data_IF_001411531315
#
_entry.id   IF_001411531315
#
_cell.length_a   1.000
_cell.length_b   1.000
_cell.length_c   1.000
_cell.angle_alpha   90.00
_cell.angle_beta   90.00
_cell.angle_gamma   90.00
#
_symmetry.space_group_name_H-M   'P 1'
#
loop_
_entity.id
_entity.type
_entity.pdbx_description
1 polymer ?
#
# COMPACT_ATOMS: atom_id res chain seq x y z
N UNK A 1 -13.47 -8.91 20.99
CA UNK A 1 -14.97 -8.84 21.16
C UNK A 1 -15.43 -7.69 22.09
N UNK A 2 -16.00 -6.42 21.04
CA UNK A 2 -16.48 -4.98 21.61
C UNK A 2 -17.65 -5.17 21.49
N UNK A 3 -18.89 -4.23 22.77
CA UNK A 3 -19.83 -4.12 21.98
C UNK A 3 -20.12 -2.37 21.29
N UNK A 4 -21.23 -2.76 20.69
CA UNK A 4 -21.21 -1.49 19.71
C UNK A 4 -23.31 -1.07 20.17
N UNK A 5 -23.07 0.51 19.46
CA UNK A 5 -24.36 0.91 19.39
C UNK A 5 -25.38 0.46 18.45
N UNK A 6 -26.72 -0.02 18.75
CA UNK A 6 -27.48 -0.78 17.79
C UNK A 6 -27.87 -0.37 16.06
N UNK A 7 -26.90 0.93 16.18
CA UNK A 7 -26.91 0.67 14.12
C UNK A 7 -25.49 0.83 13.81
N UNK A 8 -24.50 0.61 14.76
CA UNK A 8 -23.12 0.55 14.18
C UNK A 8 -23.38 -0.54 12.76
N UNK A 9 -22.18 0.16 11.75
CA UNK A 9 -22.35 -0.79 10.72
C UNK A 9 -20.61 0.04 10.71
N UNK A 10 -20.19 -1.62 10.52
CA UNK A 10 -18.75 -1.34 10.09
C UNK A 10 -18.26 -1.04 9.11
N UNK A 11 -18.73 -0.85 7.99
CA UNK A 11 -18.75 -0.40 6.82
C UNK A 11 -18.56 1.27 6.71
N UNK A 12 -19.77 1.96 6.83
CA UNK A 12 -20.23 3.23 6.81
C UNK A 12 -19.92 4.01 8.08
N UNK A 13 -19.55 3.41 9.41
CA UNK A 13 -18.59 4.09 10.13
C UNK A 13 -16.99 3.50 10.24
N UNK A 14 -16.54 3.42 9.58
CA UNK A 14 -15.13 3.28 9.10
C UNK A 14 -14.83 4.62 8.27
N UNK A 15 -13.59 5.39 9.20
CA UNK A 15 -13.05 6.63 8.92
C UNK A 15 -11.94 6.49 7.82
N UNK A 16 -11.10 5.26 7.54
CA UNK A 16 -9.81 5.05 7.54
C UNK A 16 -9.43 3.79 7.47
N UNK A 17 -8.41 3.09 6.32
CA UNK A 17 -7.97 1.85 6.67
C UNK A 17 -6.46 2.03 6.33
N UNK A 18 -5.45 1.37 7.07
CA UNK A 18 -4.44 1.06 6.75
C UNK A 18 -4.27 -0.11 6.03
N UNK A 19 -3.53 0.12 4.80
CA UNK A 19 -2.99 -1.28 4.25
C UNK A 19 -1.73 -1.28 4.47
N UNK A 20 -0.60 -2.43 4.17
CA UNK A 20 0.61 -3.18 4.22
C UNK A 20 1.17 -3.65 2.83
N UNK A 21 1.96 -3.45 2.08
CA UNK A 21 2.63 -4.09 1.22
C UNK A 21 3.94 -4.44 1.30
N UNK A 22 4.04 -6.27 1.75
CA UNK A 22 5.11 -6.57 1.86
C UNK A 22 5.74 -6.76 0.46
N UNK A 23 7.45 -6.58 0.69
CA UNK A 23 7.82 -7.05 -0.71
C UNK A 23 9.21 -7.44 -0.29
N UNK A 24 10.23 -8.38 -1.41
CA UNK A 24 11.55 -8.15 -1.06
C UNK A 24 12.30 -6.45 -1.76
N UNK A 25 13.26 -6.20 -1.02
CA UNK A 25 13.69 -5.15 -0.65
C UNK A 25 14.24 -4.65 -2.28
N UNK A 26 15.04 -5.81 -2.75
CA UNK A 26 15.47 -5.49 -4.24
C UNK A 26 14.14 -5.43 -5.46
N UNK A 27 12.99 -5.11 -4.99
CA UNK A 27 11.95 -4.29 -5.83
C UNK A 27 12.37 -2.90 -5.85
N UNK A 28 12.89 -2.64 -5.32
CA UNK A 28 13.98 -0.85 -5.17
C UNK A 28 15.18 -0.97 -5.58
N UNK A 29 15.62 -1.66 -5.99
CA UNK A 29 17.10 -1.59 -6.61
C UNK A 29 16.61 -1.05 -8.63
N UNK A 30 17.38 -0.62 -9.17
CA UNK A 30 17.51 0.50 -9.89
C UNK A 30 17.70 -0.62 -11.19
N UNK A 31 19.06 -1.31 -10.74
CA UNK A 31 19.61 -2.36 -12.06
C UNK A 31 18.87 -3.70 -11.49
N UNK A 32 18.85 -5.03 -12.43
CA UNK A 32 18.67 -6.45 -12.01
C UNK A 32 19.77 -6.37 -10.77
N UNK A 33 19.18 -7.15 -9.88
CA UNK A 33 19.86 -8.11 -8.99
C UNK A 33 18.85 -8.97 -8.55
N UNK A 34 20.05 -10.07 -8.28
CA UNK A 34 19.53 -11.02 -7.41
C UNK A 34 18.79 -10.85 -6.27
N UNK A 35 17.47 -11.93 -6.04
CA UNK A 35 16.86 -11.34 -4.48
C UNK A 35 17.97 -11.57 -3.62
N UNK A 36 19.05 -12.54 -3.41
CA UNK A 36 19.54 -12.42 -1.88
C UNK A 36 20.79 -11.85 -1.34
N UNK A 37 20.94 -11.49 -2.96
CA UNK A 37 22.60 -10.58 -1.88
C UNK A 37 21.72 -8.73 -2.03
N UNK A 38 20.91 -8.53 -2.63
CA UNK A 38 20.54 -6.91 -2.40
C UNK A 38 20.20 -6.53 -0.80
N UNK A 39 20.92 -5.21 -0.21
CA UNK A 39 20.35 -5.27 0.78
C UNK A 39 20.18 -3.50 0.20
N UNK A 40 18.86 -3.17 0.93
CA UNK A 40 18.59 -1.48 0.55
C UNK A 40 18.87 -0.65 1.60
N UNK A 41 19.45 0.59 1.53
CA UNK A 41 20.51 1.35 2.19
C UNK A 41 18.92 2.24 2.91
N UNK A 42 19.61 2.57 3.99
CA UNK A 42 18.75 4.26 4.69
C UNK A 42 18.94 5.15 3.67
N UNK A 43 19.43 5.97 2.99
CA UNK A 43 19.72 6.40 1.77
C UNK A 43 18.55 6.38 0.55
N UNK A 44 18.81 5.01 0.25
CA UNK A 44 17.18 4.52 -0.91
C UNK A 44 15.94 4.43 -0.05
N UNK A 45 16.03 4.36 1.18
CA UNK A 45 14.24 4.26 1.75
C UNK A 45 13.97 5.80 1.87
N UNK A 46 14.91 6.42 2.20
CA UNK A 46 14.70 7.94 2.09
C UNK A 46 14.04 8.69 0.66
N UNK A 47 14.87 7.78 -0.36
CA UNK A 47 14.39 8.16 -1.80
C UNK A 47 12.90 7.73 -1.97
N UNK A 48 12.50 6.63 -1.47
CA UNK A 48 11.30 5.99 -1.66
C UNK A 48 9.98 6.67 -1.49
N UNK A 49 10.48 7.39 0.29
CA UNK A 49 9.41 8.13 0.85
C UNK A 49 9.58 9.39 0.36
N UNK A 50 10.34 9.80 -0.26
CA UNK A 50 10.20 11.56 -0.98
C UNK A 50 9.13 10.89 -1.77
N UNK A 51 9.23 9.86 -2.85
CA UNK A 51 8.34 9.85 -3.61
C UNK A 51 6.77 9.68 -3.41
N UNK A 52 6.50 8.31 -2.37
CA UNK A 52 5.40 8.16 -1.52
C UNK A 52 4.83 9.60 -0.95
N UNK A 53 5.21 9.80 -0.33
CA UNK A 53 4.76 11.37 -0.09
C UNK A 53 4.23 12.15 -1.17
N UNK A 54 4.29 12.25 -2.40
CA UNK A 54 3.82 12.88 -3.10
C UNK A 54 2.46 12.21 -3.78
N UNK A 55 2.29 11.19 -2.99
CA UNK A 55 0.70 10.64 -3.10
C UNK A 55 -0.41 11.08 -2.12
N UNK A 56 0.61 11.92 -1.08
CA UNK A 56 -0.60 12.32 0.40
C UNK A 56 -1.74 13.54 -0.19
N UNK A 57 -2.44 13.80 0.61
CA UNK A 57 -3.48 14.67 0.40
C UNK A 57 -4.52 14.18 -0.44
N UNK A 58 -5.50 15.51 -0.94
CA UNK A 58 -6.52 14.95 -1.94
C UNK A 58 -6.25 15.17 -3.31
N UNK A 59 -6.38 14.45 -3.95
CA UNK A 59 -5.93 14.25 -5.35
C UNK A 59 -6.85 12.95 -5.83
N UNK A 60 -7.18 13.33 -7.92
CA UNK A 60 -7.87 12.70 -8.41
C UNK A 60 -7.03 11.33 -9.06
N UNK A 61 -7.89 10.36 -8.76
CA UNK A 61 -7.16 9.34 -8.66
C UNK A 61 -7.47 8.23 -10.07
N UNK A 62 -8.18 8.51 -11.15
CA UNK A 62 -9.24 8.04 -12.14
C UNK A 62 -8.12 7.24 -12.50
N UNK A 63 -6.58 7.41 -13.22
CA UNK A 63 -6.04 6.68 -13.64
C UNK A 63 -4.95 5.66 -12.71
N UNK A 64 -5.48 5.74 -11.29
CA UNK A 64 -5.47 4.18 -10.40
C UNK A 64 -6.75 3.59 -10.12
N UNK A 65 -7.41 3.23 -10.80
CA UNK A 65 -8.44 2.26 -11.27
C UNK A 65 -9.14 2.18 -12.30
N UNK A 66 -10.12 1.08 -12.88
CA UNK A 66 -10.52 0.56 -14.00
C UNK A 66 -12.13 1.42 -14.10
N UNK A 67 -12.58 2.05 -14.95
CA UNK A 67 -14.11 2.33 -15.01
C UNK A 67 -14.23 3.71 -14.65
N UNK A 68 -13.05 4.47 -14.00
CA UNK A 68 -13.42 5.65 -13.69
C UNK A 68 -13.19 6.93 -14.91
N UNK A 69 -13.89 7.87 -14.80
CA UNK A 69 -13.61 9.05 -15.91
C UNK A 69 -12.72 9.91 -15.14
N UNK A 70 -11.99 11.00 -15.72
CA UNK A 70 -11.41 12.46 -15.40
C UNK A 70 -12.26 13.01 -14.38
N UNK A 71 -13.15 13.50 -14.64
CA UNK A 71 -14.46 14.28 -14.26
C UNK A 71 -15.09 13.29 -12.81
N UNK A 72 -15.18 12.38 -12.85
CA UNK A 72 -15.86 11.39 -11.87
C UNK A 72 -15.77 11.98 -10.69
N UNK A 73 -16.38 12.63 -9.47
CA UNK A 73 -16.01 13.23 -8.48
C UNK A 73 -15.29 11.91 -7.52
N UNK A 74 -16.37 10.90 -8.15
CA UNK A 74 -16.05 10.18 -6.93
C UNK A 74 -14.55 9.10 -7.42
N UNK A 75 -13.84 9.57 -8.21
CA UNK A 75 -12.32 9.51 -8.47
C UNK A 75 -11.71 10.75 -7.16
N UNK A 76 -12.18 10.96 -6.97
CA UNK A 76 -11.14 12.07 -5.47
C UNK A 76 -10.80 10.85 -4.14
N UNK A 77 -9.64 10.92 -3.76
CA UNK A 77 -9.34 10.42 -2.33
C UNK A 77 -8.27 10.92 -2.17
N UNK A 78 -8.48 10.45 -0.21
CA UNK A 78 -7.28 11.13 0.71
C UNK A 78 -6.55 10.27 0.77
N UNK A 79 -5.51 10.43 0.78
CA UNK A 79 -4.27 9.65 1.54
C UNK A 79 -3.55 10.74 2.47
N UNK A 80 -3.93 9.73 3.68
CA UNK A 80 -3.46 10.50 4.99
C UNK A 80 -1.77 10.20 5.62
N UNK A 81 -1.48 9.26 4.82
CA UNK A 81 0.17 8.33 5.18
C UNK A 81 0.16 7.62 3.95
N UNK A 82 1.95 7.36 3.68
CA UNK A 82 2.19 6.19 2.84
C UNK A 82 3.95 6.35 2.89
N UNK A 83 4.41 5.25 3.02
CA UNK A 83 5.91 5.05 3.30
C UNK A 83 6.07 4.25 3.79
N UNK A 84 7.55 3.79 3.38
CA UNK A 84 8.36 2.32 3.78
C UNK A 84 9.00 2.07 5.13
N UNK A 85 8.57 0.99 5.51
CA UNK A 85 9.11 0.82 6.78
C UNK A 85 10.71 0.75 6.86
N UNK A 86 11.13 0.01 7.92
CA UNK A 86 12.10 -0.68 7.94
C UNK A 86 12.72 -1.79 7.18
N UNK A 87 14.08 -2.37 6.98
CA UNK A 87 14.11 -3.73 6.05
C UNK A 87 14.30 -4.90 7.42
N UNK A 88 14.06 -6.11 7.09
CA UNK A 88 14.55 -7.13 7.79
C UNK A 88 14.44 -8.11 7.41
N UNK A 89 15.34 -9.24 7.77
CA UNK A 89 15.92 -10.57 7.38
C UNK A 89 14.43 -11.48 7.10
N UNK A 90 14.07 -12.60 6.50
CA UNK A 90 13.84 -13.68 6.47
C UNK A 90 14.36 -14.77 5.24
N UNK A 91 14.71 -16.16 6.16
CA UNK A 91 15.00 -17.05 5.04
C UNK A 91 16.43 -16.62 4.22
N UNK A 92 17.34 -15.02 4.85
CA UNK A 92 18.68 -14.81 3.91
C UNK A 92 17.98 -13.64 3.16
N UNK A 93 16.66 -13.48 3.01
CA UNK A 93 16.02 -12.47 1.88
C UNK A 93 15.57 -10.97 2.85
N UNK A 94 16.14 -10.11 2.22
CA UNK A 94 15.56 -8.95 2.91
C UNK A 94 14.35 -8.44 2.50
N UNK A 95 13.53 -8.34 2.81
CA UNK A 95 12.57 -7.54 3.35
C UNK A 95 11.40 -6.17 3.47
N UNK A 96 10.46 -5.34 3.26
CA UNK A 96 10.13 -4.01 3.34
C UNK A 96 8.51 -3.85 3.36
N UNK A 97 8.36 -3.46 4.10
CA UNK A 97 6.89 -3.14 4.06
C UNK A 97 6.22 -1.76 3.68
N UNK A 98 5.62 -1.69 2.84
CA UNK A 98 5.25 -0.22 2.63
C UNK A 98 3.77 0.14 2.80
N UNK A 99 3.34 0.77 3.81
CA UNK A 99 2.22 0.92 4.56
C UNK A 99 1.41 2.25 3.99
N UNK A 100 -0.27 2.25 3.63
CA UNK A 100 -1.12 3.99 3.59
C UNK A 100 -2.19 3.46 4.11
N UNK A 101 -2.01 4.67 4.56
CA UNK A 101 -3.38 4.86 5.33
C UNK A 101 -4.08 6.15 4.54
N UNK A 102 -5.50 5.73 4.01
CA UNK A 102 -6.46 6.73 3.97
C UNK A 102 -7.47 6.24 3.92
N UNK A 103 -8.78 7.18 3.34
CA UNK A 103 -10.15 7.37 3.90
C UNK A 103 -10.98 6.18 3.18
N UNK A 104 -10.98 6.19 2.00
CA UNK A 104 -10.88 5.12 1.44
C UNK A 104 -10.23 4.95 0.45
N UNK A 105 -10.43 3.97 -0.62
CA UNK A 105 -9.48 2.87 -1.44
C UNK A 105 -10.47 2.84 -2.78
N UNK A 106 -10.14 2.95 -4.53
CA UNK A 106 -10.92 2.29 -5.52
C UNK A 106 -10.29 0.93 -5.29
N UNK A 107 -11.37 0.15 -6.69
CA UNK A 107 -10.52 -0.96 -7.13
C UNK A 107 -8.99 -0.70 -7.48
N UNK A 108 -8.16 -1.65 -7.25
CA UNK A 108 -6.77 -1.36 -7.54
C UNK A 108 -5.60 -0.42 -7.15
N UNK A 109 -6.51 0.73 -6.50
CA UNK A 109 -5.64 1.82 -6.25
C UNK A 109 -4.36 2.22 -5.69
N UNK A 110 -4.54 1.28 -4.27
CA UNK A 110 -3.09 0.42 -3.90
C UNK A 110 -2.15 0.18 -4.41
N UNK A 111 -2.46 -0.95 -5.17
CA UNK A 111 -1.50 -1.50 -6.13
C UNK A 111 -1.03 -0.81 -7.12
N UNK A 112 -1.53 0.19 -7.70
CA UNK A 112 -1.18 0.58 -8.93
C UNK A 112 -0.48 2.22 -8.51
N UNK A 113 -0.94 2.64 -7.09
CA UNK A 113 -0.31 3.54 -6.31
C UNK A 113 1.87 2.63 -5.79
N UNK A 114 1.08 1.79 -5.46
CA UNK A 114 3.00 0.81 -5.47
C UNK A 114 3.47 0.85 -6.55
N UNK A 115 2.85 0.15 -7.63
CA UNK A 115 3.06 -0.03 -9.04
C UNK A 115 3.68 0.86 -9.86
N UNK A 116 3.24 2.36 -9.43
CA UNK A 116 3.96 3.11 -10.26
C UNK A 116 5.24 4.08 -8.75
N UNK A 117 5.04 3.93 -7.97
CA UNK A 117 5.95 4.10 -6.89
C UNK A 117 7.37 3.38 -7.31
N UNK A 118 7.19 1.77 -7.35
CA UNK A 118 8.22 1.28 -8.21
C UNK A 118 8.92 1.54 -9.05
N UNK A 119 8.20 1.59 -10.15
CA UNK A 119 8.23 1.64 -11.25
C UNK A 119 9.08 3.16 -11.53
N UNK A 120 8.93 4.29 -10.75
CA UNK A 120 9.94 5.56 -10.82
C UNK A 120 11.15 5.42 -9.99
N UNK A 121 10.83 4.27 -9.08
CA UNK A 121 12.51 3.96 -7.91
C UNK A 121 13.22 3.73 -8.37
N UNK A 122 12.80 2.61 -9.42
CA UNK A 122 13.47 1.41 -10.88
C UNK A 122 14.29 2.99 -11.58
N UNK A 123 13.69 3.50 -12.19
CA UNK A 123 13.82 4.59 -13.20
C UNK A 123 13.40 4.22 -14.43
N UNK A 124 12.63 3.37 -14.46
CA UNK A 124 11.81 2.87 -15.70
C UNK A 124 10.38 4.32 -16.03
N UNK A 125 10.21 4.87 -15.12
CA UNK A 125 9.04 6.26 -15.10
C UNK A 125 10.04 7.51 -14.74
N UNK A 126 9.55 8.31 -14.90
CA UNK A 126 10.09 9.62 -14.72
C UNK A 126 9.03 9.41 -13.43
N UNK A 127 9.62 11.09 -12.42
CA UNK A 127 8.60 11.53 -11.19
C UNK A 127 7.90 12.51 -11.88
N UNK A 128 7.49 12.82 -12.64
CA UNK A 128 5.98 13.38 -13.30
C UNK A 128 5.48 12.53 -13.59
N UNK A 129 5.51 11.61 -13.33
CA UNK A 129 4.51 10.62 -13.70
C UNK A 129 2.98 10.47 -13.02
N UNK A 130 3.61 10.72 -11.81
CA UNK A 130 2.82 10.92 -10.68
C UNK A 130 1.84 12.24 -10.65
N UNK A 131 2.13 13.00 -11.07
CA UNK A 131 1.14 14.31 -11.73
C UNK A 131 0.58 14.19 -13.28
N UNK A 132 1.13 13.88 -14.25
CA UNK A 132 0.74 13.35 -14.88
C UNK A 132 -0.68 12.60 -14.90
N UNK A 133 -0.69 11.42 -14.58
CA UNK A 133 -1.58 10.81 -13.73
C UNK A 133 -2.67 11.17 -13.18
N UNK A 134 -2.56 12.36 -12.55
CA UNK A 134 -4.08 13.33 -11.96
C UNK A 134 -4.47 13.91 -13.02
N UNK A 135 -3.84 13.90 -14.41
CA UNK A 135 -4.66 15.06 -15.43
C UNK A 135 -5.60 13.77 -16.38
N UNK A 136 -6.42 14.65 -17.26
CA UNK A 136 -7.02 14.38 -17.74
C UNK A 136 -6.67 13.01 -18.51
N UNK A 137 -5.41 13.07 -19.03
CA UNK A 137 -5.30 12.21 -20.26
C UNK A 137 -4.84 10.51 -19.31
N UNK A 138 -5.17 10.28 -20.56
CA UNK A 138 -5.21 8.56 -19.80
C UNK A 138 -3.88 8.20 -19.79
N UNK A 139 -3.19 7.63 -18.60
CA UNK A 139 -1.60 6.83 -18.51
C UNK A 139 -1.90 5.74 -18.15
N UNK A 140 -1.32 4.84 -18.38
CA UNK A 140 -1.50 3.45 -18.46
C UNK A 140 -0.19 3.29 -16.61
N UNK A 141 -1.07 2.54 -15.76
CA UNK A 141 0.04 2.69 -14.90
C UNK A 141 -0.47 1.20 -14.06
N UNK A 142 1.35 0.97 -13.79
CA UNK A 142 1.72 -0.77 -13.46
C UNK A 142 0.68 -0.94 -12.22
N UNK A 143 0.51 -2.00 -12.18
CA UNK A 143 -0.30 -2.80 -11.50
C UNK A 143 0.79 -3.83 -10.53
N UNK A 144 1.14 -3.59 -8.94
CA UNK A 144 1.49 -4.30 -8.23
C UNK A 144 1.17 -5.67 -7.97
N UNK A 145 1.59 -6.75 -7.73
CA UNK A 145 0.47 -8.62 -7.72
C UNK A 145 -0.18 -7.84 -6.15
N UNK A 146 -1.20 -8.99 -6.13
CA UNK A 146 -1.93 -8.77 -5.33
C UNK A 146 -1.60 -9.59 -3.64
N UNK A 147 -0.76 -10.29 -3.50
CA UNK A 147 -0.05 -11.30 -2.98
C UNK A 147 0.63 -10.36 -1.77
N UNK A 148 1.50 -9.55 -2.26
CA UNK A 148 2.05 -8.61 -1.01
C UNK A 148 0.59 -7.51 -0.11
N UNK A 149 0.14 -7.31 -0.68
CA UNK A 149 -0.93 -6.04 -0.11
C UNK A 149 -1.68 -7.33 1.38
N UNK A 150 -2.02 -6.33 1.98
CA UNK A 150 -2.35 -6.97 3.34
C UNK A 150 -3.29 -5.44 3.86
N UNK A 151 -4.50 -6.00 4.38
CA UNK A 151 -5.47 -4.92 5.44
C UNK A 151 -5.08 -5.06 6.43
N UNK A 152 -4.08 -4.35 7.29
CA UNK A 152 -3.74 -4.23 8.24
C UNK A 152 -4.55 -3.20 9.15
N UNK A 153 -5.41 -2.52 9.62
CA UNK A 153 -6.09 -1.77 10.00
C UNK A 153 -7.25 -0.95 9.32
N UNK A 154 -8.14 -1.10 9.78
CA UNK A 154 -9.78 -0.30 9.68
C UNK A 154 -10.24 0.17 11.10
N UNK A 155 -10.21 1.83 10.45
CA UNK A 155 -10.33 3.10 11.93
C UNK A 155 -11.21 2.83 11.94
N UNK A 156 -12.02 3.79 13.06
CA UNK A 156 -13.13 4.06 13.77
C UNK A 156 -13.18 5.25 14.47
N UNK A 157 -11.82 6.15 14.14
CA UNK A 157 -12.03 7.34 14.35
C UNK A 157 -13.36 8.33 15.47
N UNK A 158 -13.74 8.78 13.84
CA UNK A 158 -14.79 9.06 13.81
C UNK A 158 -16.44 8.77 14.27
N UNK A 159 -16.18 6.99 14.97
CA UNK A 159 -17.53 6.89 15.70
C UNK A 159 -16.85 6.79 17.40
N UNK A 160 -15.47 6.61 17.67
CA UNK A 160 -14.89 6.87 18.83
C UNK A 160 -14.81 8.12 19.90
N UNK A 161 -15.03 9.20 18.47
CA UNK A 161 -15.43 10.91 18.71
C UNK A 161 -16.72 10.83 19.08
N UNK A 162 -17.37 10.03 18.37
CA UNK A 162 -19.16 10.04 19.17
C UNK A 162 -19.41 9.68 19.83
N UNK A 163 -18.52 8.33 20.10
CA UNK A 163 -19.70 7.37 21.62
C UNK A 163 -18.74 6.41 21.92
N UNK A 164 -17.19 6.94 21.82
CA UNK A 164 -16.56 6.17 22.67
C UNK A 164 -16.11 6.81 24.24
N UNK A 165 -16.59 7.60 24.70
CA UNK A 165 -16.71 8.59 25.73
C UNK A 165 -18.74 8.36 26.20
N UNK A 166 -18.83 8.35 25.78
CA UNK A 166 -20.52 8.52 25.95
C UNK A 166 -21.21 7.42 27.68
N UNK A 167 -20.22 7.05 27.79
CA UNK A 167 -20.64 6.52 29.16
C UNK A 167 -21.00 4.86 29.41
N UNK A 168 -21.55 4.27 27.72
CA UNK A 168 -22.08 2.73 27.75
C UNK A 168 -21.18 2.43 26.59
N UNK A 169 -20.60 2.87 25.84
CA UNK A 169 -19.89 2.00 24.95
C UNK A 169 -18.24 2.25 25.12
N UNK A 170 -17.80 1.07 24.65
CA UNK A 170 -15.91 1.51 23.90
C UNK A 170 -15.82 2.11 23.02
N UNK A 171 -14.68 2.65 23.30
CA UNK A 171 -13.88 3.22 21.97
C UNK A 171 -13.53 1.78 20.53
N UNK A 172 -13.69 1.82 20.12
CA UNK A 172 -13.43 0.50 19.10
C UNK A 172 -11.76 0.44 18.40
N UNK A 173 -11.12 0.27 19.45
CA UNK A 173 -9.18 0.25 19.52
C UNK A 173 -9.15 -1.35 19.87
N UNK A 174 -8.33 -1.56 19.44
CA UNK A 174 -7.14 -2.61 19.46
C UNK A 174 -6.30 -2.77 19.92
N UNK A 175 -5.54 -2.11 20.72
CA UNK A 175 -4.48 -1.90 21.13
C UNK A 175 -4.01 -2.81 22.11
N UNK A 176 -4.90 -3.60 23.03
CA UNK A 176 -4.74 -4.79 24.04
C UNK A 176 -4.46 -5.79 22.69
N UNK A 177 -4.76 -6.09 21.82
CA UNK A 177 -4.64 -6.91 21.01
C UNK A 177 -3.56 -6.71 20.17
N UNK A 178 -2.75 -5.75 19.54
CA UNK A 178 -1.58 -5.60 19.47
C UNK A 178 -0.63 -6.40 18.78
N UNK A 179 0.18 -7.12 20.07
CA UNK A 179 1.41 -8.16 20.39
C UNK A 179 0.42 -9.51 19.48
N UNK A 180 -0.98 -9.53 19.78
CA UNK A 180 -1.96 -10.96 19.12
C UNK A 180 -2.19 -11.04 17.09
N UNK A 181 -2.27 -9.57 17.47
CA UNK A 181 -2.29 -9.37 15.82
C UNK A 181 -0.81 -9.33 14.96
N UNK A 182 0.38 -9.02 15.74
CA UNK A 182 1.42 -9.06 15.14
C UNK A 182 1.88 -10.29 15.11
N UNK A 183 1.96 -11.11 16.14
CA UNK A 183 2.09 -12.53 15.94
C UNK A 183 1.24 -13.29 15.10
N UNK A 184 -0.27 -13.11 14.36
CA UNK A 184 -0.97 -13.53 13.52
C UNK A 184 -0.30 -13.01 12.41
N UNK A 185 0.12 -12.31 11.97
CA UNK A 185 0.52 -11.56 10.77
C UNK A 185 1.99 -12.01 10.28
N UNK A 186 2.79 -12.27 11.57
CA UNK A 186 4.12 -12.50 11.23
C UNK A 186 4.31 -14.11 10.73
N UNK A 187 3.42 -14.73 11.58
CA UNK A 187 3.31 -16.77 11.47
C UNK A 187 2.53 -16.97 10.07
N UNK A 188 1.46 -16.35 10.08
CA UNK A 188 0.60 -16.49 8.78
C UNK A 188 0.66 -15.98 7.30
N UNK A 189 0.70 -14.66 7.61
CA UNK A 189 -0.01 -13.79 6.78
C UNK A 189 1.55 -13.74 5.87
N UNK A 190 2.40 -12.69 6.84
CA UNK A 190 3.60 -12.69 6.26
C UNK A 190 4.51 -14.03 5.74
N UNK A 191 4.48 -14.68 6.63
CA UNK A 191 4.95 -16.31 6.35
C UNK A 191 4.57 -16.85 4.53
N UNK A 192 2.98 -16.51 4.53
CA UNK A 192 2.74 -17.31 3.16
C UNK A 192 2.84 -16.38 2.33
N UNK A 193 3.18 -14.92 2.41
CA UNK A 193 3.37 -13.96 1.45
C UNK A 193 4.91 -14.75 0.59
N UNK A 194 5.86 -15.01 1.43
CA UNK A 194 7.28 -14.69 1.54
C UNK A 194 7.80 -16.31 1.16
N UNK A 195 6.97 -17.23 1.51
CA UNK A 195 6.91 -18.66 0.87
C UNK A 195 5.86 -18.72 -0.70
N UNK A 196 5.12 -17.71 -1.13
CA UNK A 196 4.66 -17.62 -1.93
C UNK A 196 5.66 -16.89 -2.82
N UNK A 197 6.36 -16.33 -2.90
CA UNK A 197 7.68 -15.73 -3.17
C UNK A 197 8.73 -16.24 -3.60
N UNK A 198 8.61 -17.30 -2.64
CA UNK A 198 10.08 -17.92 -2.45
C UNK A 198 10.61 -18.97 -3.67
N UNK A 199 9.40 -19.53 -4.72
CA UNK A 199 9.78 -20.15 -5.61
C UNK A 199 9.43 -19.97 -6.58
N UNK A 200 8.90 -18.61 -6.94
CA UNK A 200 8.59 -17.98 -8.26
C UNK A 200 8.83 -16.58 -8.46
N UNK A 201 9.11 -16.36 -10.22
CA UNK A 201 9.64 -14.94 -10.57
C UNK A 201 8.84 -14.03 -10.55
N UNK A 202 7.83 -14.37 -9.26
CA UNK A 202 6.48 -12.95 -9.26
C UNK A 202 7.03 -11.73 -9.48
N UNK A 203 7.90 -11.58 -8.76
CA UNK A 203 8.21 -10.11 -8.82
C UNK A 203 9.44 -10.44 -9.91
N UNK A 204 9.94 -10.87 -10.54
CA UNK A 204 10.98 -11.07 -11.39
C UNK A 204 9.86 -10.38 -12.58
N UNK A 205 8.60 -10.71 -12.44
CA UNK A 205 7.71 -10.14 -13.58
C UNK A 205 7.09 -8.62 -13.16
N UNK A 206 7.37 -8.46 -11.80
CA UNK A 206 7.25 -7.24 -12.07
C UNK A 206 8.21 -6.31 -12.74
N UNK A 207 9.18 -6.93 -12.55
CA UNK A 207 10.47 -6.07 -13.64
C UNK A 207 10.37 -6.63 -14.91
N UNK A 208 9.92 -7.51 -15.09
CA UNK A 208 9.71 -7.84 -16.57
C UNK A 208 8.51 -7.30 -17.28
N UNK A 209 7.51 -6.89 -16.48
CA UNK A 209 6.16 -6.12 -17.00
C UNK A 209 6.56 -4.50 -16.94
N UNK A 210 7.15 -4.18 -16.02
CA UNK A 210 7.86 -2.65 -15.98
C UNK A 210 8.26 -2.51 -16.84
N UNK A 211 9.68 -3.22 -17.47
CA UNK A 211 10.50 -2.80 -18.53
C UNK A 211 10.05 -3.23 -19.48
N UNK A 212 8.90 -3.92 -20.04
CA UNK A 212 8.82 -4.17 -21.62
C UNK A 212 8.28 -3.52 -21.98
N UNK A 213 9.29 -2.32 -23.19
CA UNK A 213 8.85 -1.68 -23.67
C UNK A 213 7.22 -2.13 -24.76
N UNK A 214 6.47 -1.15 -24.20
CA UNK A 214 4.96 -1.23 -25.27
C UNK A 214 5.64 -0.83 -26.79
N UNK A 215 6.29 -1.48 -27.44
CA UNK A 215 6.02 -1.52 -28.89
C UNK A 215 4.45 -1.05 -29.45
N UNK A 216 4.18 0.32 -29.65
CA UNK A 216 3.14 0.60 -30.36
C UNK A 216 1.88 -0.09 -30.23
#
# INVERSE_FOLDING_TARGET
>A
MKRTTRGFDAKGNCSGRTYEYLTPSFALAKDYQTTTNYRVTEEKIKEVNGILSKFIGTHNYHNFTSGKKFNDASAQRYIMKFKCGKPFEEDGREFITIAVKGQSFMLHQIRKMIGLALAIVRGVAPLSTIELARKEKKVDIPKAPAVGLVLDEVHFEAYNRRYGDDGIHEALEWDENEEEIQQFKDQYIYKHIIDTDAPRTCNVEVVKDVTRPHLQ
#
